data_IF_811030943772
#
_entry.id   IF_811030943772
#
_cell.length_a   1.000
_cell.length_b   1.000
_cell.length_c   1.000
_cell.angle_alpha   90.00
_cell.angle_beta   90.00
_cell.angle_gamma   90.00
#
_symmetry.space_group_name_H-M   'P 1'
#
loop_
_entity.id
_entity.type
_entity.pdbx_description
1 polymer ?
#
# COMPACT_ATOMS: atom_id res chain seq x y z
N UNK A 1 3.44 25.62 -3.11
CA UNK A 1 1.69 25.15 -2.74
C UNK A 1 1.24 25.87 -3.62
N UNK A 2 0.22 25.47 -4.33
CA UNK A 2 -0.88 26.36 -5.23
C UNK A 2 -2.42 25.65 -4.60
N UNK A 3 -2.91 26.57 -5.03
CA UNK A 3 -4.69 25.91 -4.34
C UNK A 3 -5.55 26.14 -5.84
N UNK A 4 -6.18 25.57 -6.23
CA UNK A 4 -7.35 25.14 -7.14
C UNK A 4 -8.33 26.26 -7.33
N UNK A 5 -8.41 27.04 -6.13
CA UNK A 5 -9.17 28.04 -6.09
C UNK A 5 -8.39 29.19 -5.56
N UNK A 6 -8.23 31.02 -5.99
CA UNK A 6 -7.77 31.86 -5.83
C UNK A 6 -8.54 32.15 -4.11
N UNK A 7 -8.19 32.18 -3.05
CA UNK A 7 -8.58 32.78 -1.94
C UNK A 7 -7.32 33.49 -1.25
N UNK A 8 -7.13 35.13 -1.60
CA UNK A 8 -6.60 35.85 -1.42
C UNK A 8 -6.17 36.31 0.29
N UNK A 9 -5.15 34.75 0.64
CA UNK A 9 -4.91 34.43 2.02
C UNK A 9 -3.57 33.50 2.08
N UNK A 10 -3.48 32.49 1.30
CA UNK A 10 -2.58 31.43 1.80
C UNK A 10 -2.53 30.56 0.21
N UNK A 11 -2.33 31.16 -1.08
CA UNK A 11 -2.47 30.29 -2.41
C UNK A 11 -2.72 30.87 -3.67
N UNK A 12 -1.88 30.66 -4.61
CA UNK A 12 -1.94 31.14 -5.88
C UNK A 12 -3.09 29.88 -6.41
N UNK A 13 -3.81 30.94 -7.38
CA UNK A 13 -4.58 30.18 -9.02
C UNK A 13 -3.65 29.05 -9.26
N UNK A 14 -4.54 28.09 -10.03
CA UNK A 14 -3.86 26.79 -10.64
C UNK A 14 -3.22 27.83 -11.76
N UNK A 15 -4.17 28.32 -12.27
CA UNK A 15 -4.19 29.46 -13.79
C UNK A 15 -3.06 29.83 -13.33
N UNK A 16 -2.47 30.40 -12.28
CA UNK A 16 -0.92 31.56 -11.93
C UNK A 16 0.19 30.37 -12.90
N UNK A 17 -0.23 29.17 -12.61
CA UNK A 17 1.33 27.93 -12.84
C UNK A 17 1.40 28.56 -14.19
N UNK A 18 1.04 29.23 -15.11
CA UNK A 18 0.86 29.38 -16.34
C UNK A 18 2.68 30.21 -16.62
N UNK A 19 2.70 30.77 -15.88
CA UNK A 19 4.10 31.71 -15.94
C UNK A 19 5.00 31.37 -14.80
N UNK A 20 5.03 30.12 -14.16
CA UNK A 20 5.61 29.78 -13.17
C UNK A 20 6.91 28.42 -14.27
N UNK A 21 7.52 28.66 -14.73
CA UNK A 21 8.31 27.38 -15.73
C UNK A 21 9.62 26.98 -14.61
N UNK A 22 10.18 27.99 -14.21
CA UNK A 22 11.35 27.45 -13.18
C UNK A 22 11.26 26.89 -12.16
N UNK A 23 10.36 26.80 -12.07
CA UNK A 23 9.74 25.62 -10.87
C UNK A 23 10.74 24.89 -10.41
N UNK A 24 10.99 24.54 -9.35
CA UNK A 24 11.72 22.90 -9.01
C UNK A 24 11.58 22.22 -7.56
N UNK A 25 12.20 20.90 -8.18
CA UNK A 25 11.74 20.11 -6.86
C UNK A 25 10.53 19.31 -6.81
N UNK A 26 9.76 19.82 -5.83
CA UNK A 26 8.10 19.20 -5.45
C UNK A 26 7.01 20.53 -5.91
N UNK A 27 6.07 20.19 -6.66
CA UNK A 27 4.81 20.86 -6.74
C UNK A 27 3.54 20.08 -5.84
N UNK A 28 3.12 21.24 -5.13
CA UNK A 28 1.42 20.74 -4.70
C UNK A 28 0.44 20.77 -5.21
N UNK A 29 -0.59 20.92 -5.35
CA UNK A 29 -1.58 21.28 -6.22
C UNK A 29 -2.80 20.62 -4.97
N UNK A 30 -3.39 21.67 -4.16
CA UNK A 30 -4.85 21.31 -3.48
C UNK A 30 -5.25 21.88 -3.87
N UNK A 31 -6.87 21.27 -3.46
CA UNK A 31 -8.36 21.96 -3.60
C UNK A 31 -8.67 21.54 -4.75
N UNK A 32 -7.96 20.54 -5.47
CA UNK A 32 -8.47 20.17 -7.49
C UNK A 32 -10.00 20.35 -7.40
N UNK A 33 -10.42 19.58 -6.66
CA UNK A 33 -12.35 20.17 -6.68
C UNK A 33 -12.89 21.29 -6.96
N UNK A 34 -11.73 22.38 -6.13
CA UNK A 34 -12.39 23.94 -7.02
C UNK A 34 -12.26 24.44 -8.57
N UNK A 35 -11.45 23.39 -9.30
CA UNK A 35 -11.12 23.83 -10.98
C UNK A 35 -11.95 23.45 -11.17
N UNK A 36 -12.69 24.54 -11.44
CA UNK A 36 -14.25 24.61 -12.43
C UNK A 36 -14.64 24.22 -14.38
N UNK A 37 -13.05 24.18 -14.84
CA UNK A 37 -12.96 23.31 -16.02
C UNK A 37 -11.60 22.98 -16.99
N UNK A 38 -11.97 22.15 -17.77
CA UNK A 38 -11.16 21.29 -18.20
C UNK A 38 -10.22 22.47 -18.61
N UNK A 39 -9.97 23.39 -19.17
CA UNK A 39 -9.10 24.78 -19.73
C UNK A 39 -8.71 25.13 -18.42
N UNK A 40 -9.20 25.44 -17.76
CA UNK A 40 -8.39 26.14 -16.58
C UNK A 40 -7.21 24.96 -15.68
N UNK A 41 -7.51 23.95 -15.72
CA UNK A 41 -6.51 22.53 -15.78
C UNK A 41 -5.56 22.91 -16.53
N UNK A 42 -6.07 22.50 -17.85
CA UNK A 42 -5.02 22.81 -19.35
C UNK A 42 -4.10 23.70 -18.51
N UNK A 43 -4.45 25.32 -18.64
CA UNK A 43 -3.63 26.10 -18.39
C UNK A 43 -2.32 25.96 -17.20
N UNK A 44 -3.04 25.31 -16.17
CA UNK A 44 -1.23 25.36 -15.53
C UNK A 44 -0.14 24.95 -16.57
N UNK A 45 -0.02 24.11 -17.25
CA UNK A 45 0.81 23.75 -18.67
C UNK A 45 1.77 23.03 -17.65
N UNK A 46 1.60 22.13 -16.83
CA UNK A 46 2.27 21.25 -16.18
C UNK A 46 3.53 20.33 -17.27
N UNK A 47 3.19 20.23 -18.12
CA UNK A 47 4.21 19.87 -19.13
C UNK A 47 4.99 20.99 -19.10
N UNK A 48 5.05 22.13 -19.04
CA UNK A 48 6.53 22.84 -19.44
C UNK A 48 7.30 23.15 -18.21
N UNK A 49 7.21 22.68 -16.73
CA UNK A 49 7.70 22.48 -15.50
C UNK A 49 8.27 21.35 -15.61
N UNK A 50 9.78 21.30 -16.37
CA UNK A 50 10.90 20.16 -16.53
C UNK A 50 11.34 19.61 -15.40
N UNK A 51 11.59 20.81 -14.46
CA UNK A 51 12.75 20.74 -13.24
C UNK A 51 11.82 20.25 -12.12
N UNK A 52 10.45 19.81 -11.83
CA UNK A 52 9.45 19.26 -10.88
C UNK A 52 9.85 17.79 -11.26
N UNK A 53 10.36 16.85 -10.15
CA UNK A 53 10.49 15.73 -9.78
C UNK A 53 9.65 15.13 -8.93
N UNK A 54 8.81 15.81 -7.93
CA UNK A 54 7.43 15.51 -7.19
C UNK A 54 6.51 16.42 -7.56
N UNK A 55 5.10 15.62 -7.69
CA UNK A 55 3.53 16.44 -7.55
C UNK A 55 2.90 15.90 -6.66
N UNK A 56 2.32 16.48 -5.83
CA UNK A 56 1.20 16.17 -5.15
C UNK A 56 -0.27 16.92 -5.53
N UNK A 57 -1.04 15.97 -5.98
CA UNK A 57 -2.47 16.33 -6.51
C UNK A 57 -3.40 15.94 -5.44
N UNK A 58 -4.08 16.77 -5.14
CA UNK A 58 -5.15 16.51 -4.08
C UNK A 58 -6.70 17.62 -3.91
N UNK A 59 -7.48 16.57 -3.98
CA UNK A 59 -8.99 16.82 -3.54
C UNK A 59 -9.44 17.05 -1.78
N UNK A 60 -10.30 17.45 -1.72
CA UNK A 60 -10.34 17.93 -0.70
C UNK A 60 -11.94 16.29 -0.50
N UNK A 61 -11.69 15.96 1.14
CA UNK A 61 -12.06 14.65 1.16
C UNK A 61 -13.59 15.14 1.34
N UNK A 62 -14.26 15.33 1.21
CA UNK A 62 -16.03 16.10 1.28
C UNK A 62 -17.00 16.49 0.43
N UNK A 63 -15.84 16.05 -1.02
CA UNK A 63 -16.54 16.22 -2.18
C UNK A 63 -17.80 14.87 -2.99
N UNK A 64 -18.69 14.96 -2.55
CA UNK A 64 -18.97 13.33 -2.54
C UNK A 64 -19.78 13.42 -4.35
N UNK A 65 -19.98 14.84 -5.31
CA UNK A 65 -19.97 14.83 -6.52
C UNK A 65 -19.71 16.50 -7.22
N UNK A 66 -18.27 15.67 -7.13
CA UNK A 66 -17.52 16.49 -8.61
C UNK A 66 -17.57 15.96 -9.88
N UNK A 67 -18.58 16.64 -10.88
CA UNK A 67 -18.46 15.73 -12.03
C UNK A 67 -17.50 16.12 -12.98
N UNK A 68 -16.32 17.02 -12.92
CA UNK A 68 -15.44 16.77 -13.38
C UNK A 68 -13.95 16.32 -13.09
N UNK A 69 -13.69 15.86 -12.24
CA UNK A 69 -12.39 15.31 -11.79
C UNK A 69 -11.86 14.61 -12.57
N UNK A 70 -12.14 13.30 -13.72
CA UNK A 70 -11.55 12.95 -14.64
C UNK A 70 -10.74 13.75 -15.63
N UNK A 71 -11.64 14.54 -16.10
CA UNK A 71 -11.27 16.04 -17.07
C UNK A 71 -9.74 16.76 -16.48
N UNK A 72 -10.88 17.53 -15.47
CA UNK A 72 -9.21 17.72 -14.71
C UNK A 72 -7.61 17.34 -14.38
N UNK A 73 -8.34 16.03 -13.89
CA UNK A 73 -6.77 15.05 -13.61
C UNK A 73 -6.25 14.97 -15.42
N UNK A 74 -7.21 14.30 -16.24
CA UNK A 74 -6.69 14.23 -17.63
C UNK A 74 -6.20 15.26 -17.93
N UNK A 75 -6.22 16.70 -18.36
CA UNK A 75 -5.28 18.24 -18.66
C UNK A 75 -4.65 18.63 -17.79
N UNK A 76 -4.58 17.64 -16.61
CA UNK A 76 -3.04 18.62 -16.11
C UNK A 76 -1.74 18.57 -16.44
N UNK A 77 -1.63 16.55 -17.25
CA UNK A 77 -0.83 16.59 -17.83
C UNK A 77 0.34 16.93 -17.22
N UNK A 78 0.99 16.71 -16.37
CA UNK A 78 2.50 16.78 -16.02
C UNK A 78 4.03 16.35 -16.91
N UNK A 79 4.53 17.17 -16.06
CA UNK A 79 6.17 16.64 -17.31
C UNK A 79 6.63 15.26 -17.02
N UNK A 80 7.00 14.46 -18.05
CA UNK A 80 7.27 13.02 -18.04
C UNK A 80 8.21 12.81 -17.17
N UNK A 81 9.39 14.02 -16.46
CA UNK A 81 10.16 13.47 -15.54
C UNK A 81 10.02 13.60 -14.08
N UNK A 82 8.94 12.81 -13.85
CA UNK A 82 8.36 13.16 -12.42
C UNK A 82 8.88 11.41 -11.97
N UNK A 83 9.94 11.61 -10.77
CA UNK A 83 10.29 10.50 -9.68
C UNK A 83 9.14 10.13 -8.83
N UNK A 84 8.03 11.23 -8.31
CA UNK A 84 7.39 11.17 -7.30
C UNK A 84 5.82 11.37 -7.64
N UNK A 85 5.00 10.91 -7.37
CA UNK A 85 3.17 11.21 -7.91
C UNK A 85 2.93 11.06 -6.67
N UNK A 86 2.14 11.94 -6.17
CA UNK A 86 1.36 11.65 -4.82
C UNK A 86 -0.21 11.72 -5.29
N UNK A 87 -1.76 10.67 -4.82
CA UNK A 87 -2.90 11.43 -5.95
C UNK A 87 -3.78 11.30 -4.48
N UNK A 88 -4.71 12.12 -4.22
CA UNK A 88 -5.27 11.99 -2.95
C UNK A 88 -6.74 12.69 -3.43
N UNK A 89 -7.44 11.89 -2.39
CA UNK A 89 -9.07 12.21 -2.01
C UNK A 89 -9.69 12.07 -4.19
N UNK A 90 -9.04 11.61 -5.03
CA UNK A 90 -9.92 12.10 -6.00
C UNK A 90 -10.53 10.99 -6.36
N UNK A 91 -11.91 11.83 -6.94
CA UNK A 91 -13.08 10.98 -6.83
C UNK A 91 -13.68 10.82 -8.25
N UNK A 92 -12.54 10.82 -9.44
CA UNK A 92 -12.95 10.29 -10.50
C UNK A 92 -12.82 8.70 -10.55
N UNK A 93 -13.15 8.26 -11.50
CA UNK A 93 -13.26 6.51 -11.97
C UNK A 93 -12.17 6.17 -12.96
N UNK A 94 -11.65 6.95 -13.80
CA UNK A 94 -11.10 7.02 -15.09
C UNK A 94 -9.45 7.15 -14.12
N UNK A 95 -8.63 6.13 -14.83
CA UNK A 95 -6.54 6.41 -14.85
C UNK A 95 -6.99 7.95 -15.99
N UNK A 96 -5.88 8.41 -15.58
CA UNK A 96 -5.48 9.06 -16.88
C UNK A 96 -3.90 9.09 -17.66
N UNK A 97 -4.23 9.46 -18.86
CA UNK A 97 -3.87 8.53 -20.09
C UNK A 97 -2.09 9.03 -20.09
N UNK A 98 -1.92 9.82 -19.56
CA UNK A 98 -0.69 10.70 -19.43
C UNK A 98 0.07 9.53 -18.47
N UNK A 99 -0.55 8.98 -17.28
CA UNK A 99 0.81 7.96 -16.60
C UNK A 99 1.44 6.84 -17.14
N UNK A 100 0.96 6.76 -18.51
CA UNK A 100 1.46 5.53 -19.26
C UNK A 100 2.86 6.03 -20.33
N UNK A 101 2.94 7.40 -19.99
CA UNK A 101 4.99 8.19 -20.16
C UNK A 101 5.64 8.31 -18.87
N UNK A 102 4.80 7.81 -17.71
CA UNK A 102 5.86 8.34 -16.64
C UNK A 102 6.64 7.24 -16.37
N UNK A 103 7.54 6.85 -17.19
CA UNK A 103 8.80 5.78 -17.38
C UNK A 103 9.66 5.65 -15.81
N UNK A 104 9.96 7.02 -15.49
CA UNK A 104 10.84 7.27 -14.78
C UNK A 104 10.08 7.84 -13.38
N UNK A 105 9.30 7.00 -13.14
CA UNK A 105 8.51 7.18 -11.72
C UNK A 105 8.74 6.44 -10.70
N UNK A 106 9.55 6.94 -9.40
CA UNK A 106 10.29 5.93 -8.85
C UNK A 106 9.06 5.27 -7.59
N UNK A 107 7.89 6.76 -7.00
CA UNK A 107 7.22 6.76 -5.96
C UNK A 107 5.71 7.14 -6.58
N UNK A 108 4.88 5.73 -6.31
CA UNK A 108 3.41 6.27 -6.56
C UNK A 108 2.90 6.23 -5.32
N UNK A 109 1.51 6.79 -4.51
CA UNK A 109 0.88 6.97 -3.95
C UNK A 109 -0.25 6.89 -3.74
N UNK A 110 -1.48 7.09 -3.65
CA UNK A 110 -2.62 7.09 -4.20
C UNK A 110 -3.38 6.74 -2.72
N UNK A 111 -4.28 7.76 -2.44
CA UNK A 111 -4.66 7.96 -0.55
C UNK A 111 -6.29 8.34 -1.19
N UNK A 112 -7.04 7.59 -0.58
CA UNK A 112 -8.87 7.94 -0.32
C UNK A 112 -8.97 8.14 -1.63
N UNK A 113 -8.95 7.70 -2.87
CA UNK A 113 -9.32 7.77 -4.23
C UNK A 113 -10.28 6.65 -4.01
N UNK A 114 -11.86 7.34 -3.22
CA UNK A 114 -12.50 6.21 -3.30
C UNK A 114 -13.56 5.69 -4.57
N UNK A 115 -13.64 6.52 -5.74
CA UNK A 115 -13.65 5.93 -6.82
C UNK A 115 -12.93 5.05 -7.79
N UNK A 116 -12.19 5.24 -7.70
CA UNK A 116 -10.98 4.47 -8.15
C UNK A 116 -11.55 3.02 -8.54
N UNK A 117 -11.55 2.41 -9.59
CA UNK A 117 -11.94 1.32 -9.91
C UNK A 117 -10.87 0.12 -10.29
N UNK A 118 -9.88 0.76 -11.09
CA UNK A 118 -8.92 0.11 -11.12
C UNK A 118 -7.56 0.93 -11.29
N UNK A 119 -6.29 0.35 -10.97
CA UNK A 119 -4.75 1.31 -11.39
C UNK A 119 -4.32 0.93 -12.67
N UNK A 120 -3.96 1.85 -13.44
CA UNK A 120 -2.91 1.78 -14.59
C UNK A 120 -2.53 0.58 -14.74
N UNK A 121 -2.06 -0.58 -16.12
CA UNK A 121 -1.10 -1.27 -16.69
C UNK A 121 0.36 -1.37 -15.28
N UNK A 122 0.49 -2.12 -14.98
CA UNK A 122 2.03 -2.01 -14.29
C UNK A 122 3.40 -1.77 -15.28
N UNK A 123 2.95 -2.63 -16.29
CA UNK A 123 3.95 -2.42 -17.48
C UNK A 123 4.74 -0.87 -17.98
N UNK A 124 3.49 -0.31 -17.50
CA UNK A 124 4.00 1.52 -17.39
C UNK A 124 4.60 2.18 -16.52
N UNK A 125 5.36 1.49 -15.44
CA UNK A 125 5.98 1.87 -14.35
C UNK A 125 7.22 1.04 -14.23
N UNK A 126 8.57 1.19 -14.98
CA UNK A 126 9.65 0.02 -14.88
C UNK A 126 10.57 0.22 -14.11
N UNK A 127 10.32 2.05 -13.50
CA UNK A 127 11.51 1.85 -12.26
C UNK A 127 10.60 2.34 -11.36
N UNK A 128 9.31 2.18 -10.98
CA UNK A 128 8.77 2.20 -9.65
C UNK A 128 9.10 1.16 -8.41
N UNK A 129 9.87 2.08 -7.43
CA UNK A 129 10.15 1.42 -6.34
C UNK A 129 9.27 1.12 -4.78
N UNK A 130 8.57 1.96 -4.95
CA UNK A 130 7.53 2.45 -3.80
C UNK A 130 5.95 2.43 -4.79
N UNK A 131 5.38 1.61 -4.36
CA UNK A 131 3.76 1.82 -4.49
C UNK A 131 2.66 1.82 -3.28
N UNK A 132 1.84 2.73 -2.85
CA UNK A 132 1.32 2.43 -1.53
C UNK A 132 -0.12 3.19 -1.80
N UNK A 133 -1.17 2.10 -1.97
CA UNK A 133 -2.16 2.43 -2.27
C UNK A 133 -3.36 2.46 -1.21
N UNK A 134 -4.44 3.12 -0.81
CA UNK A 134 -4.64 3.24 0.82
C UNK A 134 -6.30 4.15 0.36
N UNK A 135 -7.53 3.34 0.85
CA UNK A 135 -8.46 4.08 1.43
C UNK A 135 -9.33 4.08 -0.47
N UNK A 136 -8.64 3.52 -0.86
CA UNK A 136 -9.79 3.39 -2.46
C UNK A 136 -11.10 2.07 -2.16
N UNK A 137 -11.95 2.60 -2.31
CA UNK A 137 -13.46 1.82 -1.75
C UNK A 137 -13.79 0.97 -2.42
N UNK A 138 -13.73 1.47 -3.73
CA UNK A 138 -14.49 0.55 -5.05
C UNK A 138 -13.21 0.02 -6.18
N UNK A 139 -12.20 0.24 -5.71
CA UNK A 139 -10.67 -0.78 -6.09
C UNK A 139 -11.16 -2.50 -6.13
N UNK A 140 -11.52 -3.08 -7.06
CA UNK A 140 -12.10 -4.34 -7.14
C UNK A 140 -10.59 -5.24 -7.61
N UNK A 141 -9.85 -4.94 -8.37
CA UNK A 141 -8.91 -5.35 -8.77
C UNK A 141 -7.67 -4.64 -8.98
N UNK A 142 -6.07 -5.14 -8.42
CA UNK A 142 -4.88 -4.93 -8.77
C UNK A 142 -4.33 -5.32 -10.19
N UNK A 143 -3.87 -4.43 -11.14
CA UNK A 143 -2.98 -4.79 -12.21
C UNK A 143 -1.86 -5.65 -12.11
N UNK A 144 -1.58 -6.72 -13.29
CA UNK A 144 -0.69 -7.62 -13.73
C UNK A 144 0.78 -7.21 -12.54
N UNK A 145 1.30 -7.52 -11.99
CA UNK A 145 2.78 -7.37 -11.51
C UNK A 145 3.92 -7.42 -12.62
N UNK A 146 3.74 -8.03 -13.66
CA UNK A 146 4.54 -7.76 -14.56
C UNK A 146 5.07 -6.65 -14.78
N UNK A 147 5.88 -6.17 -15.27
CA UNK A 147 6.78 -4.78 -14.85
C UNK A 147 7.00 -4.13 -13.80
N UNK A 148 6.37 -4.79 -12.68
CA UNK A 148 7.12 -4.19 -11.38
C UNK A 148 8.44 -4.60 -11.01
N UNK A 149 9.40 -4.79 -11.63
CA UNK A 149 10.43 -5.92 -10.97
C UNK A 149 11.61 -4.61 -10.41
N UNK A 150 11.37 -3.42 -10.02
CA UNK A 150 11.73 -2.90 -9.91
C UNK A 150 11.55 -2.12 -8.16
N UNK A 151 10.66 -3.46 -8.10
CA UNK A 151 9.39 -2.79 -6.84
C UNK A 151 9.55 -2.72 -5.34
N UNK A 152 10.38 -2.04 -4.45
CA UNK A 152 10.57 -2.79 -3.41
C UNK A 152 9.45 -2.54 -2.07
N UNK A 153 8.66 -1.47 -2.18
CA UNK A 153 7.53 -1.67 -1.11
C UNK A 153 6.39 -1.55 -1.78
N UNK A 154 6.04 -2.33 -1.26
CA UNK A 154 4.16 -2.29 -1.79
C UNK A 154 3.19 -2.48 -0.43
N UNK A 155 2.30 -1.29 0.01
CA UNK A 155 1.40 -1.16 0.69
C UNK A 155 -0.12 -0.81 0.04
N UNK A 156 -0.55 -1.90 0.77
CA UNK A 156 -2.17 -1.69 0.19
C UNK A 156 -2.91 -1.98 1.29
N UNK A 157 -3.99 -0.97 1.47
CA UNK A 157 -4.53 -1.23 2.73
C UNK A 157 -5.83 -0.32 2.78
N UNK A 158 -7.22 -0.65 3.13
CA UNK A 158 -8.55 0.19 3.26
C UNK A 158 -8.63 -0.29 1.59
N UNK A 159 -8.69 -1.33 1.34
CA UNK A 159 -9.60 -1.69 -0.32
C UNK A 159 -10.65 -2.50 0.11
N UNK A 160 -11.41 -2.25 0.41
CA UNK A 160 -12.76 -3.23 0.95
C UNK A 160 -13.38 -3.97 -0.12
N UNK A 161 -13.19 -3.67 -1.33
CA UNK A 161 -13.91 -4.06 -2.44
C UNK A 161 -12.72 -4.72 -3.24
N UNK A 162 -11.55 -4.57 -2.61
CA UNK A 162 -10.87 -5.72 -3.06
C UNK A 162 -10.41 -7.07 -3.25
N UNK A 163 -10.60 -7.77 -3.94
CA UNK A 163 -10.65 -9.61 -3.64
C UNK A 163 -9.37 -10.43 -3.99
N UNK A 164 -8.76 -9.46 -4.88
CA UNK A 164 -7.20 -10.43 -4.88
C UNK A 164 -6.27 -9.38 -5.45
N UNK A 165 -4.75 -10.20 -5.22
CA UNK A 165 -3.68 -9.77 -5.70
C UNK A 165 -3.45 -10.44 -7.14
N UNK A 166 -2.87 -10.02 -7.72
CA UNK A 166 -1.71 -10.45 -8.82
C UNK A 166 -0.88 -11.26 -7.97
N UNK A 167 -0.30 -12.23 -8.83
CA UNK A 167 0.86 -13.42 -8.44
C UNK A 167 2.11 -12.34 -8.03
N UNK A 168 2.97 -12.25 -7.25
CA UNK A 168 4.16 -11.83 -6.69
C UNK A 168 5.14 -11.91 -7.22
N UNK A 169 5.35 -12.86 -7.71
CA UNK A 169 6.67 -14.26 -8.20
C UNK A 169 7.57 -13.13 -9.35
N UNK A 170 6.98 -11.86 -9.89
CA UNK A 170 8.10 -10.94 -11.17
C UNK A 170 8.72 -10.02 -9.54
N UNK A 171 8.31 -9.78 -8.34
CA UNK A 171 9.03 -9.11 -7.90
C UNK A 171 9.96 -9.09 -6.74
N UNK A 172 11.00 -10.03 -7.47
CA UNK A 172 12.22 -10.46 -6.84
C UNK A 172 12.80 -8.86 -6.36
N UNK A 173 12.36 -7.92 -6.05
CA UNK A 173 13.43 -6.96 -5.13
C UNK A 173 12.61 -6.23 -3.91
N UNK A 174 11.37 -7.25 -3.97
CA UNK A 174 10.45 -6.41 -2.49
C UNK A 174 11.07 -6.99 -1.97
N UNK A 175 11.15 -5.45 -0.34
CA UNK A 175 11.69 -5.74 0.52
C UNK A 175 10.66 -5.51 1.66
N UNK A 176 9.49 -4.97 1.25
CA UNK A 176 8.06 -4.50 1.85
C UNK A 176 6.90 -4.85 1.49
N UNK A 177 5.94 -5.78 2.29
CA UNK A 177 4.99 -5.93 1.70
C UNK A 177 3.92 -5.78 2.96
N UNK A 178 2.66 -4.58 2.74
CA UNK A 178 1.81 -4.61 3.98
C UNK A 178 0.58 -4.54 3.21
N UNK A 179 -0.38 -5.21 3.65
CA UNK A 179 -1.92 -5.51 3.03
C UNK A 179 -2.75 -5.67 4.16
N UNK A 180 -3.84 -4.30 4.12
CA UNK A 180 -4.35 -4.19 5.57
C UNK A 180 -5.67 -3.83 5.40
N UNK A 181 -6.86 -4.29 6.07
CA UNK A 181 -8.23 -4.24 5.30
C UNK A 181 -8.68 -4.01 4.52
N UNK A 182 -8.34 -4.99 3.38
CA UNK A 182 -8.96 -5.46 2.45
C UNK A 182 -10.05 -6.61 2.67
N UNK A 183 -11.10 -6.21 3.36
CA UNK A 183 -12.35 -7.06 4.00
C UNK A 183 -12.54 -8.28 3.10
N UNK A 184 -12.77 -7.72 1.46
CA UNK A 184 -13.11 -9.24 0.67
C UNK A 184 -12.17 -10.11 -0.23
N UNK A 185 -10.83 -9.72 0.91
CA UNK A 185 -9.78 -11.13 0.20
C UNK A 185 -10.06 -12.01 1.04
N UNK A 186 -9.76 -13.44 0.62
CA UNK A 186 -10.02 -14.68 1.49
C UNK A 186 -8.73 -14.89 1.58
N UNK A 187 -7.64 -14.85 0.50
CA UNK A 187 -6.26 -15.62 0.49
C UNK A 187 -5.38 -14.39 0.26
N UNK A 188 -4.15 -15.11 0.58
CA UNK A 188 -2.76 -14.09 0.25
C UNK A 188 -2.03 -13.92 -1.28
N UNK A 189 -1.89 -13.12 -2.15
CA UNK A 189 -1.38 -13.56 -3.20
C UNK A 189 -0.30 -14.32 -3.53
N UNK A 190 -0.29 -15.17 -4.66
CA UNK A 190 0.58 -16.78 -4.93
C UNK A 190 1.90 -15.67 -5.42
N UNK A 191 2.76 -16.47 -5.31
CA UNK A 191 4.57 -16.48 -5.37
C UNK A 191 4.78 -15.48 -4.52
N UNK A 192 4.16 -15.27 -2.98
CA UNK A 192 4.38 -15.23 -1.96
C UNK A 192 5.58 -15.77 -0.80
N UNK A 193 6.17 -17.17 -1.17
CA UNK A 193 6.83 -18.17 -0.71
C UNK A 193 7.82 -17.67 -1.88
N UNK A 194 8.08 -17.64 -2.79
CA UNK A 194 9.28 -17.50 -3.63
C UNK A 194 9.79 -16.09 -3.55
N UNK A 195 9.56 -15.10 -2.68
CA UNK A 195 10.50 -13.98 -2.54
C UNK A 195 11.59 -13.51 -1.93
N UNK A 196 12.22 -13.00 -2.72
CA UNK A 196 13.69 -13.46 -2.09
C UNK A 196 14.72 -12.47 -1.33
N UNK A 197 13.71 -11.02 -1.21
CA UNK A 197 14.67 -10.25 -0.48
C UNK A 197 13.55 -9.78 0.21
N UNK A 198 12.28 -10.22 0.82
CA UNK A 198 11.00 -9.91 1.76
C UNK A 198 11.82 -9.82 2.66
N UNK A 199 11.77 -8.60 3.15
CA UNK A 199 12.42 -8.69 4.85
C UNK A 199 11.00 -8.14 6.26
N UNK A 200 9.98 -7.42 5.13
CA UNK A 200 9.15 -7.51 6.34
C UNK A 200 7.77 -7.86 5.44
N UNK A 201 7.08 -8.16 6.15
CA UNK A 201 5.67 -8.26 6.12
C UNK A 201 4.78 -8.19 6.86
N UNK A 202 3.98 -7.27 6.86
CA UNK A 202 2.64 -6.96 7.51
C UNK A 202 0.97 -7.14 6.82
N UNK A 203 0.36 -8.43 7.29
CA UNK A 203 -0.56 -8.67 6.93
C UNK A 203 -1.75 -8.49 7.80
N UNK A 204 -3.02 -8.05 7.59
CA UNK A 204 -4.42 -8.95 7.85
C UNK A 204 -4.53 -6.77 8.63
N UNK A 205 -6.36 -7.27 9.49
CA UNK A 205 -6.88 -7.96 9.12
C UNK A 205 -7.49 -8.16 7.40
N UNK A 206 -8.09 -9.19 6.95
CA UNK A 206 -8.68 -9.69 5.96
C UNK A 206 -10.30 -9.49 6.04
N UNK A 207 -10.57 -10.72 5.10
CA UNK A 207 -12.25 -10.89 5.58
C UNK A 207 -12.29 -11.49 6.88
N UNK A 208 -13.37 -11.39 7.79
CA UNK A 208 -13.66 -11.55 9.10
C UNK A 208 -13.97 -12.62 9.46
N UNK A 209 -15.00 -13.41 7.86
CA UNK A 209 -15.49 -15.01 7.78
C UNK A 209 -14.76 -15.83 7.99
N UNK A 210 -13.16 -15.51 7.22
CA UNK A 210 -12.33 -16.73 7.40
C UNK A 210 -12.17 -17.34 9.05
N UNK A 211 -12.19 -18.50 8.90
CA UNK A 211 -11.89 -19.23 10.59
C UNK A 211 -10.55 -19.99 10.16
N UNK A 212 -9.93 -19.73 8.86
CA UNK A 212 -8.46 -20.51 8.49
C UNK A 212 -7.85 -19.11 8.44
N UNK A 213 -6.29 -19.62 8.34
CA UNK A 213 -5.31 -18.62 8.24
C UNK A 213 -4.90 -18.47 6.55
N UNK A 214 -4.61 -17.49 5.69
CA UNK A 214 -4.84 -17.67 4.68
C UNK A 214 -3.60 -17.61 4.42
N UNK A 215 -2.33 -18.20 4.69
CA UNK A 215 -1.02 -18.65 4.25
C UNK A 215 -0.89 -20.03 3.01
N UNK A 216 0.85 -19.22 2.64
CA UNK A 216 0.76 -19.95 1.28
C UNK A 216 1.27 -21.89 1.76
N UNK A 217 0.25 -22.19 1.12
CA UNK A 217 0.76 -24.07 1.79
C UNK A 217 1.83 -24.38 1.47
N UNK A 218 2.62 -24.05 -0.11
CA UNK A 218 3.86 -24.37 -0.19
C UNK A 218 4.95 -23.64 0.73
N UNK A 219 4.69 -23.09 1.62
CA UNK A 219 5.95 -22.29 2.14
C UNK A 219 6.61 -23.47 3.11
N UNK A 220 7.44 -23.38 2.94
CA UNK A 220 8.62 -24.92 3.37
C UNK A 220 10.11 -23.97 4.01
N UNK A 221 10.37 -24.95 4.90
CA UNK A 221 12.48 -24.21 4.91
C UNK A 221 12.93 -23.98 3.97
N UNK A 222 12.83 -24.68 3.09
CA UNK A 222 13.72 -24.12 1.71
C UNK A 222 13.14 -22.99 0.78
N UNK A 223 11.75 -22.55 0.97
CA UNK A 223 11.45 -21.38 0.53
C UNK A 223 12.42 -19.35 0.63
N UNK A 224 12.59 -19.28 -0.55
CA UNK A 224 13.25 -18.25 -0.64
C UNK A 224 12.75 -17.19 0.95
N UNK A 225 11.58 -17.18 0.98
CA UNK A 225 10.99 -16.35 2.19
C UNK A 225 11.12 -16.79 3.50
N UNK A 226 11.59 -17.94 3.73
CA UNK A 226 11.72 -18.34 5.19
C UNK A 226 13.69 -18.22 5.43
N UNK A 227 14.11 -17.72 4.62
CA UNK A 227 15.77 -16.95 5.05
C UNK A 227 15.73 -15.58 4.45
N UNK A 228 15.12 -15.07 3.87
CA UNK A 228 14.68 -13.39 3.69
C UNK A 228 13.77 -12.79 4.61
N UNK A 229 12.78 -13.05 5.56
CA UNK A 229 11.58 -12.26 6.39
C UNK A 229 12.25 -12.19 7.63
N UNK A 230 12.77 -10.64 8.09
CA UNK A 230 12.85 -10.51 9.19
C UNK A 230 11.94 -10.00 10.22
N UNK A 231 11.32 -9.61 9.65
CA UNK A 231 9.68 -8.95 10.36
C UNK A 231 8.24 -9.34 9.66
N UNK A 232 7.48 -9.96 10.80
CA UNK A 232 6.39 -10.45 10.66
C UNK A 232 5.33 -9.88 11.47
N UNK A 233 4.39 -9.20 10.95
CA UNK A 233 3.19 -8.54 11.63
C UNK A 233 2.12 -9.16 11.26
N UNK A 234 1.06 -9.92 12.11
CA UNK A 234 -0.27 -10.28 11.99
C UNK A 234 -0.69 -9.69 12.51
N UNK A 235 -2.20 -9.57 11.94
CA UNK A 235 -3.30 -8.46 12.38
C UNK A 235 -4.57 -9.17 11.85
N UNK A 236 -5.04 -9.52 12.91
CA UNK A 236 -6.54 -10.04 13.45
C UNK A 236 -7.36 -11.15 12.44
N UNK A 237 -7.56 -12.51 12.71
CA UNK A 237 -8.38 -12.86 11.95
C UNK A 237 -9.50 -13.74 13.34
N UNK A 238 -10.67 -12.93 13.72
CA UNK A 238 -11.31 -13.47 14.91
C UNK A 238 -12.07 -14.66 15.31
N UNK A 239 -12.17 -15.43 13.94
CA UNK A 239 -12.34 -17.18 14.08
C UNK A 239 -11.39 -17.98 14.47
N UNK A 240 -10.15 -17.80 13.67
CA UNK A 240 -8.84 -18.22 14.08
C UNK A 240 -8.50 -18.93 15.46
N UNK A 241 -8.38 -19.73 15.39
CA UNK A 241 -8.12 -20.53 17.09
C UNK A 241 -6.93 -21.28 17.05
N UNK A 242 -5.88 -21.28 15.88
CA UNK A 242 -4.46 -21.89 16.25
C UNK A 242 -3.51 -20.90 15.06
N UNK A 243 -2.68 -20.83 15.38
CA UNK A 243 -1.80 -20.19 13.98
C UNK A 243 -1.17 -21.29 13.38
N UNK A 244 -1.23 -21.24 12.29
CA UNK A 244 -0.50 -21.88 10.81
C UNK A 244 0.78 -22.61 11.11
N UNK A 245 0.84 -23.80 11.36
CA UNK A 245 2.03 -24.54 11.89
C UNK A 245 3.23 -24.21 10.34
N UNK A 246 2.69 -23.71 9.59
CA UNK A 246 3.93 -23.57 8.70
C UNK A 246 5.04 -21.93 9.30
N UNK A 247 4.23 -21.21 9.91
CA UNK A 247 5.35 -20.20 10.32
C UNK A 247 6.60 -20.65 11.28
N UNK A 248 6.33 -22.23 11.68
CA UNK A 248 7.53 -22.72 11.95
C UNK A 248 9.10 -22.38 11.49
N UNK A 249 8.36 -22.66 9.66
CA UNK A 249 9.31 -22.83 8.56
C UNK A 249 10.04 -21.71 8.61
N UNK A 250 9.97 -20.50 9.29
CA UNK A 250 10.25 -19.09 9.01
C UNK A 250 11.70 -19.30 9.79
N UNK A 251 12.88 -19.22 9.06
CA UNK A 251 14.11 -19.27 10.45
C UNK A 251 14.59 -17.71 10.61
N UNK A 252 14.75 -17.02 10.26
CA UNK A 252 15.38 -15.65 9.54
C UNK A 252 14.38 -14.36 10.46
N UNK A 253 13.37 -14.79 10.87
CA UNK A 253 11.93 -14.07 11.92
C UNK A 253 13.04 -13.64 12.97
N UNK A 254 13.18 -12.28 13.07
CA UNK A 254 13.50 -11.54 14.17
C UNK A 254 12.48 -11.06 15.48
N UNK A 255 11.67 -10.18 14.49
CA UNK A 255 10.54 -9.83 14.70
C UNK A 255 9.27 -10.26 15.00
N UNK A 256 8.37 -11.01 15.68
CA UNK A 256 6.88 -11.16 15.42
C UNK A 256 5.94 -10.64 16.24
N UNK A 257 5.07 -9.59 15.45
CA UNK A 257 3.80 -9.15 16.36
C UNK A 257 2.62 -10.13 15.58
N UNK A 258 1.78 -10.67 16.45
CA UNK A 258 0.12 -10.91 17.12
C UNK A 258 -0.39 -9.92 17.18
N UNK A 259 -1.60 -10.11 16.87
CA UNK A 259 -2.74 -9.20 17.58
C UNK A 259 -4.07 -9.19 16.84
N UNK A 260 -5.31 -8.49 17.62
CA UNK A 260 -6.64 -8.98 17.07
C UNK A 260 -7.08 -10.36 16.94
N UNK A 261 -6.37 -11.19 17.54
CA UNK A 261 -6.64 -12.39 17.46
C UNK A 261 -7.72 -12.90 18.51
N UNK A 262 -9.04 -12.97 18.50
CA UNK A 262 -10.48 -12.74 19.86
C UNK A 262 -10.41 -14.37 20.28
N UNK A 263 -9.77 -15.58 19.10
CA UNK A 263 -10.30 -16.96 19.31
C UNK A 263 -9.01 -18.01 19.70
N UNK A 264 -7.84 -16.96 19.49
CA UNK A 264 -6.62 -18.22 20.02
C UNK A 264 -6.46 -17.63 21.31
N UNK A 265 -6.30 -18.79 22.26
CA UNK A 265 -6.40 -18.75 23.58
C UNK A 265 -4.95 -19.05 23.98
N UNK A 266 -4.23 -20.12 23.33
CA UNK A 266 -2.77 -20.48 23.46
C UNK A 266 -1.69 -20.48 22.44
N UNK A 267 -0.08 -19.79 22.92
CA UNK A 267 0.15 -19.92 21.86
C UNK A 267 1.33 -21.10 21.92
N UNK A 268 1.77 -21.87 20.46
CA UNK A 268 2.29 -22.91 20.25
C UNK A 268 3.60 -22.66 20.95
N UNK A 269 4.62 -23.66 21.61
CA UNK A 269 5.90 -24.16 22.12
C UNK A 269 7.06 -23.72 20.84
N UNK A 270 6.52 -24.42 19.51
CA UNK A 270 7.57 -23.92 18.35
C UNK A 270 8.08 -22.67 18.01
N UNK A 271 6.98 -21.85 18.47
CA UNK A 271 7.10 -20.20 18.47
C UNK A 271 8.20 -19.64 19.36
N UNK A 272 8.61 -20.12 20.43
CA UNK A 272 9.81 -19.89 21.18
C UNK A 272 11.33 -20.65 20.44
N UNK A 273 10.96 -21.51 20.02
CA UNK A 273 12.00 -22.46 19.40
C UNK A 273 12.36 -21.62 17.98
N UNK A 274 12.01 -20.99 17.29
CA UNK A 274 12.50 -20.05 16.21
C UNK A 274 14.11 -19.36 16.31
N UNK A 275 14.97 -20.03 15.33
CA UNK A 275 16.41 -19.91 15.76
C UNK A 275 16.52 -18.34 15.98
N UNK A 276 15.84 -17.70 15.13
CA UNK A 276 16.48 -16.12 14.94
C UNK A 276 15.47 -15.10 15.61
N UNK A 277 14.15 -15.48 16.18
CA UNK A 277 13.36 -14.65 17.00
C UNK A 277 14.24 -14.40 18.21
N UNK A 278 14.11 -12.74 17.95
CA UNK A 278 14.61 -11.81 19.18
C UNK A 278 13.08 -11.43 20.41
N UNK A 279 11.93 -10.94 19.20
CA UNK A 279 11.40 -10.22 19.70
C UNK A 279 9.30 -10.61 19.38
N UNK A 280 8.55 -10.83 20.36
CA UNK A 280 7.33 -11.41 20.52
C UNK A 280 6.87 -10.35 20.62
N UNK A 281 5.69 -9.61 19.74
CA UNK A 281 5.03 -8.72 20.24
C UNK A 281 3.65 -9.24 19.90
N UNK A 282 2.68 -8.79 21.82
CA UNK A 282 1.33 -9.09 21.54
C UNK A 282 0.61 -7.84 21.62
N UNK A 283 -0.09 -7.66 20.70
CA UNK A 283 -0.87 -6.70 20.97
C UNK A 283 -2.45 -7.01 20.93
N UNK A 284 -3.97 -6.59 21.36
CA UNK A 284 -5.04 -6.64 21.90
C UNK A 284 -5.63 -8.43 21.14
N UNK A 285 -4.89 -8.93 22.14
CA UNK A 285 -5.04 -10.19 22.19
C UNK A 285 -6.01 -10.62 23.18
N UNK A 286 -7.37 -10.53 23.19
CA UNK A 286 -7.94 -10.86 24.12
C UNK A 286 -8.17 -12.37 25.12
N UNK A 287 -8.34 -13.10 24.11
CA UNK A 287 -8.73 -14.56 24.84
C UNK A 287 -7.18 -15.20 25.45
N UNK A 288 -5.70 -14.64 25.07
CA UNK A 288 -5.01 -15.17 25.19
C UNK A 288 -4.23 -14.84 26.71
N UNK A 289 -4.18 -16.56 27.28
CA UNK A 289 -4.03 -16.57 28.45
C UNK A 289 -2.21 -16.51 29.00
N UNK A 290 -2.13 -15.03 29.07
CA UNK A 290 -0.26 -15.01 29.11
C UNK A 290 -0.09 -15.79 29.96
N UNK A 291 -0.54 -16.23 31.05
CA UNK A 291 -0.07 -17.52 32.26
C UNK A 291 0.27 -18.66 31.34
N UNK A 292 -0.19 -19.19 30.21
CA UNK A 292 0.21 -20.15 29.66
C UNK A 292 0.49 -20.14 28.91
N UNK A 293 1.55 -18.81 28.74
CA UNK A 293 2.84 -19.02 27.10
C UNK A 293 3.69 -20.17 27.93
N UNK A 294 4.02 -20.58 26.82
CA UNK A 294 5.24 -21.83 26.88
C UNK A 294 6.67 -20.77 27.53
N UNK A 295 7.38 -21.41 28.43
CA UNK A 295 8.69 -21.14 29.09
C UNK A 295 9.60 -20.26 28.04
N UNK A 296 9.41 -21.07 26.80
CA UNK A 296 10.15 -20.95 25.38
C UNK A 296 9.89 -19.37 25.31
N UNK A 297 9.08 -18.67 25.26
CA UNK A 297 8.28 -17.76 24.83
C UNK A 297 8.52 -16.92 25.52
N UNK A 298 8.27 -16.72 26.82
CA UNK A 298 7.81 -15.45 27.64
C UNK A 298 9.17 -14.80 27.71
N UNK A 299 10.47 -14.96 27.38
CA UNK A 299 11.57 -14.43 27.55
C UNK A 299 12.34 -12.99 26.52
N UNK A 300 10.77 -13.89 25.62
CA UNK A 300 10.61 -12.87 23.94
C UNK A 300 10.02 -12.06 23.78
N UNK A 301 8.46 -12.59 25.10
CA UNK A 301 7.43 -11.06 24.92
C UNK A 301 8.49 -10.00 25.60
N UNK A 302 7.91 -8.77 24.69
CA UNK A 302 7.95 -7.19 24.25
C UNK A 302 6.64 -6.51 24.57
N UNK A 303 6.56 -5.61 25.56
CA UNK A 303 5.61 -4.84 25.92
C UNK A 303 5.04 -4.18 24.57
N UNK A 304 3.92 -4.46 24.23
CA UNK A 304 3.03 -3.56 23.26
C UNK A 304 3.11 -1.70 23.94
N UNK A 305 3.74 -0.96 23.43
CA UNK A 305 3.80 0.11 23.69
C UNK A 305 2.00 0.88 22.79
#
# INVERSE_FOLDING_TARGET
MILGQGQRKWGSRITDLCLLNELRGSLAIWQLEYVQSREAARKANLRTKEHIQQLDLAWSYNTTCLTNCDEVLEELQPHLNLNILNIWYYEGKLSPSWLTGLCNLEQMKIFYCRKLKQLPAASVFPCLKVLKVWGCDSLTSFPDSKGLNSLEELRIGRCPMLEVLPSLQPLCNLKVLEIHNCVKMTTLPDGLSDLPNLTTLEVGPLCQDLDYFPFPADLQRASPLSKSLRKLRLTGWPKVRDLPHQLQHLTCVHTLSLGYFDSIKSIPQWLGNLPSLKALEFWHMLSLRYRMLPPEVIGLVVPSG
#
